data_IF_999504457417
#
_entry.id   IF_999504457417
#
_cell.length_a   1.000
_cell.length_b   1.000
_cell.length_c   1.000
_cell.angle_alpha   90.00
_cell.angle_beta   90.00
_cell.angle_gamma   90.00
#
_symmetry.space_group_name_H-M   'P 1'
#
loop_
_entity.id
_entity.type
_entity.pdbx_description
1 polymer ?
#
# COMPACT_ATOMS: atom_id res chain seq x y z
N UNK A 1 16.99 15.97 -4.52
CA UNK A 1 15.12 16.50 -5.38
C UNK A 1 15.13 17.23 -4.63
N UNK A 2 14.25 18.89 -5.26
CA UNK A 2 13.11 19.42 -3.86
C UNK A 2 12.51 18.79 -3.58
N UNK A 3 11.90 19.31 -1.84
CA UNK A 3 10.95 18.35 -1.04
C UNK A 3 10.36 17.58 -1.36
N UNK A 4 9.18 18.95 -2.16
CA UNK A 4 8.27 17.58 -2.49
C UNK A 4 8.02 17.08 -3.71
N UNK A 5 9.25 16.96 -4.37
CA UNK A 5 9.27 16.08 -5.67
C UNK A 5 9.61 14.51 -4.63
N UNK A 6 10.23 14.75 -3.94
CA UNK A 6 10.84 13.46 -2.63
C UNK A 6 9.38 12.67 -2.31
N UNK A 7 8.53 13.73 -1.63
CA UNK A 7 7.49 13.30 -1.32
C UNK A 7 6.42 12.68 -2.22
N UNK A 8 6.39 13.12 -3.45
CA UNK A 8 5.47 12.78 -5.11
C UNK A 8 5.84 11.30 -4.98
N UNK A 9 7.17 11.47 -5.16
CA UNK A 9 7.60 9.99 -5.36
C UNK A 9 7.52 8.82 -4.45
N UNK A 10 7.81 9.24 -3.16
CA UNK A 10 7.56 8.21 -2.40
C UNK A 10 5.93 7.68 -1.78
N UNK A 11 4.87 8.90 -2.65
CA UNK A 11 3.35 8.63 -2.32
C UNK A 11 3.17 7.68 -3.55
N UNK A 12 3.84 7.76 -4.68
CA UNK A 12 3.61 7.07 -5.97
C UNK A 12 4.30 5.56 -5.65
N UNK A 13 5.45 5.82 -5.19
CA UNK A 13 6.21 4.08 -4.67
C UNK A 13 5.26 3.38 -3.55
N UNK A 14 4.59 3.77 -2.64
CA UNK A 14 3.67 3.44 -1.32
C UNK A 14 2.11 2.88 -2.14
N UNK A 15 1.76 3.64 -3.00
CA UNK A 15 0.78 3.43 -3.79
C UNK A 15 1.06 2.11 -4.86
N UNK A 16 2.17 2.14 -5.15
CA UNK A 16 2.87 0.90 -6.58
C UNK A 16 2.83 -0.35 -5.19
N UNK A 17 3.24 -0.25 -4.44
CA UNK A 17 3.43 -1.00 -3.13
C UNK A 17 1.95 -1.83 -2.80
N UNK A 18 1.20 -1.06 -2.96
CA UNK A 18 -0.13 -1.65 -2.44
C UNK A 18 -1.18 -1.95 -3.31
N UNK A 19 -0.92 -1.35 -4.94
CA UNK A 19 -1.49 -1.79 -5.88
C UNK A 19 -1.23 -3.24 -6.15
N UNK A 20 0.48 -3.68 -6.44
CA UNK A 20 0.73 -4.64 -6.38
C UNK A 20 0.48 -5.91 -5.65
N UNK A 21 0.87 -5.30 -3.99
CA UNK A 21 -0.26 -6.48 -3.08
C UNK A 21 -1.61 -6.66 -3.16
N UNK A 22 -2.52 -5.62 -3.75
CA UNK A 22 -3.71 -5.82 -3.73
C UNK A 22 -4.14 -6.98 -5.17
N UNK A 23 -2.77 -7.23 -6.11
CA UNK A 23 -2.94 -7.90 -7.64
C UNK A 23 -2.57 -9.39 -6.71
N UNK A 24 -1.91 -9.19 -6.18
CA UNK A 24 -1.11 -10.52 -5.20
C UNK A 24 -2.34 -11.55 -4.60
N UNK A 25 -3.32 -10.59 -4.30
CA UNK A 25 -4.40 -10.83 -3.32
C UNK A 25 -5.55 -11.58 -4.36
N UNK A 26 -6.60 -12.42 -3.69
CA UNK A 26 -8.28 -12.27 -4.43
C UNK A 26 -8.70 -11.22 -4.54
N UNK A 27 -9.20 -10.72 -6.05
CA UNK A 27 -9.52 -12.07 -7.08
C UNK A 27 -8.34 -12.11 -7.97
N UNK A 28 -7.35 -11.68 -7.81
CA UNK A 28 -6.10 -11.59 -8.66
C UNK A 28 -5.07 -12.68 -8.94
N UNK A 29 -5.09 -12.95 -7.73
CA UNK A 29 -3.79 -13.92 -7.60
C UNK A 29 -3.00 -14.09 -8.08
N UNK A 30 -2.47 -13.35 -8.46
CA UNK A 30 -1.11 -12.92 -9.40
C UNK A 30 0.35 -12.89 -8.41
N UNK A 31 0.80 -14.29 -7.97
CA UNK A 31 1.15 -14.16 -6.70
C UNK A 31 3.13 -13.84 -7.63
N UNK A 32 3.28 -13.76 -8.62
CA UNK A 32 4.15 -12.68 -9.22
C UNK A 32 4.49 -11.36 -8.42
N UNK A 33 3.42 -10.69 -8.89
CA UNK A 33 3.55 -9.64 -8.44
C UNK A 33 3.61 -9.12 -6.50
N UNK A 34 3.47 -10.15 -6.08
CA UNK A 34 3.77 -10.38 -4.55
C UNK A 34 5.04 -10.38 -3.71
N UNK A 35 5.97 -10.93 -4.70
CA UNK A 35 7.40 -10.72 -4.71
C UNK A 35 7.91 -9.36 -4.96
N UNK A 36 7.39 -8.49 -5.80
CA UNK A 36 8.08 -7.11 -5.41
C UNK A 36 6.60 -5.93 -5.29
N UNK A 37 6.42 -6.58 -4.56
CA UNK A 37 5.13 -6.01 -3.49
C UNK A 37 5.97 -4.87 -2.42
N UNK A 38 7.04 -5.28 -1.77
CA UNK A 38 7.91 -4.95 -0.97
C UNK A 38 8.50 -3.78 -1.38
N UNK A 39 9.61 -4.53 -2.42
CA UNK A 39 10.66 -3.87 -3.37
C UNK A 39 10.90 -2.32 -2.72
N UNK A 40 9.52 -1.27 -3.29
CA UNK A 40 9.26 -0.17 -3.77
C UNK A 40 9.44 0.56 -1.80
N UNK A 41 8.68 -0.58 -1.08
CA UNK A 41 8.81 0.43 -0.41
C UNK A 41 9.80 0.13 0.79
N UNK A 42 11.20 -0.61 0.55
CA UNK A 42 12.29 -0.64 0.79
C UNK A 42 13.55 0.79 0.47
N UNK A 43 12.83 1.46 -1.09
CA UNK A 43 13.13 2.32 -1.40
C UNK A 43 12.73 3.80 -0.70
N UNK A 44 11.62 3.45 -0.25
CA UNK A 44 10.96 4.56 0.14
C UNK A 44 11.80 4.91 1.81
N UNK A 45 11.78 4.04 2.60
CA UNK A 45 12.32 3.89 3.52
C UNK A 45 14.27 4.57 3.71
N UNK A 46 14.78 4.23 2.54
CA UNK A 46 16.48 4.60 2.47
C UNK A 46 16.23 5.85 3.26
N UNK A 47 17.13 6.02 4.10
CA UNK A 47 17.77 7.50 4.58
C UNK A 47 16.64 8.11 5.42
N UNK A 48 15.49 7.22 5.54
CA UNK A 48 14.02 8.48 6.24
C UNK A 48 14.66 7.92 8.05
N UNK A 49 14.93 9.37 9.03
CA UNK A 49 14.47 8.75 10.41
C UNK A 49 13.50 7.70 10.59
N UNK A 50 13.54 7.30 11.98
CA UNK A 50 12.72 6.33 12.55
C UNK A 50 11.08 6.64 12.13
N UNK A 51 10.86 7.97 13.35
CA UNK A 51 9.56 8.85 12.95
C UNK A 51 8.70 8.63 10.90
N UNK A 52 9.79 8.86 10.67
CA UNK A 52 9.46 8.98 9.00
C UNK A 52 9.31 7.62 8.00
N UNK A 53 9.82 6.46 9.01
CA UNK A 53 9.78 5.29 8.39
C UNK A 53 8.63 4.85 8.84
N UNK A 54 8.18 4.98 10.08
CA UNK A 54 7.22 4.42 11.19
C UNK A 54 5.98 5.10 10.21
N UNK A 55 6.18 6.55 9.84
CA UNK A 55 4.99 7.23 8.92
C UNK A 55 4.65 7.02 7.29
N UNK A 56 5.72 6.06 7.02
CA UNK A 56 5.70 5.61 5.71
C UNK A 56 5.09 4.12 5.56
N UNK A 57 5.39 3.42 6.88
CA UNK A 57 4.92 2.00 7.10
C UNK A 57 3.59 2.03 7.08
N UNK A 58 2.91 2.76 8.19
CA UNK A 58 1.68 3.47 8.23
C UNK A 58 0.68 3.12 7.50
N UNK A 59 1.02 4.38 6.57
CA UNK A 59 0.71 4.77 5.73
C UNK A 59 0.48 4.24 3.94
N UNK A 60 1.49 2.74 4.07
CA UNK A 60 1.48 1.66 3.38
C UNK A 60 0.38 0.67 3.84
N UNK A 61 0.55 0.32 5.19
CA UNK A 61 -0.64 -0.16 5.63
C UNK A 61 -1.89 -0.15 5.74
N UNK A 62 -2.03 1.06 5.56
CA UNK A 62 -3.62 1.75 5.40
C UNK A 62 -4.08 1.18 3.50
N UNK A 63 -2.83 1.90 3.01
CA UNK A 63 -3.21 1.46 1.31
C UNK A 63 -3.48 -0.23 0.75
N UNK A 64 -2.20 -1.01 1.55
CA UNK A 64 -2.27 -1.86 1.38
C UNK A 64 -3.85 -2.82 1.91
N UNK A 65 -4.42 -2.36 2.93
CA UNK A 65 -5.98 -2.42 3.90
C UNK A 65 -6.71 -2.64 2.70
N UNK A 66 -6.99 -1.02 2.31
CA UNK A 66 -8.10 -0.48 1.71
C UNK A 66 -8.36 -1.57 0.26
N UNK A 67 -6.72 -1.80 0.08
CA UNK A 67 -6.97 -2.69 -1.40
C UNK A 67 -7.16 -4.29 -1.34
N UNK A 68 -7.21 -4.71 -0.07
CA UNK A 68 -7.48 -6.26 0.12
C UNK A 68 -8.69 -6.27 1.41
N UNK A 69 -8.95 -5.44 1.65
CA UNK A 69 -9.94 -5.28 2.38
C UNK A 69 -11.22 -4.73 2.07
N UNK A 70 -11.27 -4.14 0.99
CA UNK A 70 -12.21 -3.49 0.14
C UNK A 70 -13.81 -4.60 0.17
N UNK A 71 -13.64 -5.82 -0.01
CA UNK A 71 -14.95 -6.18 0.14
C UNK A 71 -15.73 -6.24 1.27
N UNK A 72 -15.16 -6.12 2.50
CA UNK A 72 -15.90 -5.66 3.83
C UNK A 72 -16.71 -4.29 3.73
N UNK A 73 -16.40 -3.40 2.68
CA UNK A 73 -17.59 -2.32 2.74
C UNK A 73 -18.86 -3.33 2.13
N UNK A 74 -18.43 -3.73 0.81
CA UNK A 74 -19.73 -4.68 0.49
C UNK A 74 -20.18 -5.53 1.37
N UNK A 75 -19.93 -6.34 1.82
CA UNK A 75 -20.22 -7.73 3.13
C UNK A 75 -21.16 -6.62 4.15
N UNK A 76 -21.14 -5.36 4.30
CA UNK A 76 -21.56 -4.74 5.34
C UNK A 76 -22.55 -3.90 4.67
N UNK A 77 -22.78 -3.63 3.76
CA UNK A 77 -23.98 -3.28 3.05
C UNK A 77 -24.60 -3.93 2.69
N UNK A 78 -24.63 -5.59 2.20
CA UNK A 78 -25.55 -6.40 1.62
C UNK A 78 -25.97 -7.16 3.26
N UNK A 79 -25.16 -7.03 4.66
CA UNK A 79 -26.04 -8.15 5.41
C UNK A 79 -26.03 -7.34 6.55
N UNK A 80 -25.79 -6.05 6.57
CA UNK A 80 -25.94 -5.53 7.88
C UNK A 80 -26.58 -4.04 7.89
N UNK A 81 -28.04 -3.91 6.46
CA UNK A 81 -28.60 -2.70 6.05
C UNK A 81 -28.84 -2.85 7.88
N UNK A 82 -28.51 -1.41 8.19
CA UNK A 82 -29.15 -0.58 9.18
C UNK A 82 -30.79 0.15 8.54
#
# INVERSE_FOLDING_TARGET
MPPGRRAVRDLLLLALCAFLYTLASPPYEWAGAGWLALTPLFLVLQDKTPRMAFLSGLLYGVLFCAGIAYWVYFAVSAYFPF
#
